data_IF_235305903765
#
_entry.id   IF_235305903765
#
_cell.length_a   1.000
_cell.length_b   1.000
_cell.length_c   1.000
_cell.angle_alpha   90.00
_cell.angle_beta   90.00
_cell.angle_gamma   90.00
#
_symmetry.space_group_name_H-M   'P 1'
#
loop_
_entity.id
_entity.type
_entity.pdbx_description
1 polymer ?
#
# COMPACT_ATOMS: atom_id res chain seq x y z
N UNK A 1 -16.19 -5.41 -1.26
CA UNK A 1 -15.51 -4.25 -0.41
C UNK A 1 -14.75 -5.64 0.69
N UNK A 2 -13.82 -5.03 1.16
CA UNK A 2 -12.80 -5.22 2.09
C UNK A 2 -12.19 -4.28 3.23
N UNK A 3 -12.58 -4.37 4.39
CA UNK A 3 -12.47 -3.54 5.53
C UNK A 3 -11.24 -4.13 6.11
N UNK A 4 -10.44 -3.63 6.12
CA UNK A 4 -8.94 -4.06 6.69
C UNK A 4 -8.69 -3.39 8.14
N UNK A 5 -9.19 -4.65 8.95
CA UNK A 5 -9.12 -4.04 10.46
C UNK A 5 -8.44 -4.08 11.64
N UNK A 6 -7.46 -3.87 12.28
CA UNK A 6 -6.76 -4.11 13.33
C UNK A 6 -7.81 -5.24 14.26
N UNK A 7 -7.40 -6.34 14.42
CA UNK A 7 -8.04 -7.45 15.91
C UNK A 7 -8.83 -7.03 16.96
N UNK A 8 -8.81 -5.30 17.36
CA UNK A 8 -9.03 -5.23 18.10
C UNK A 8 -10.57 -4.96 18.23
N UNK A 9 -10.51 -4.15 16.96
CA UNK A 9 -11.53 -3.09 16.39
C UNK A 9 -12.51 -4.52 15.50
N UNK A 10 -12.28 -5.21 15.06
CA UNK A 10 -13.07 -6.49 14.36
C UNK A 10 -14.78 -6.61 14.69
N UNK A 11 -14.86 -6.58 16.04
CA UNK A 11 -15.71 -6.71 16.89
C UNK A 11 -16.75 -5.37 16.43
N UNK A 12 -16.44 -4.05 16.29
CA UNK A 12 -17.06 -2.87 15.98
C UNK A 12 -17.21 -2.99 14.64
N UNK A 13 -16.01 -3.46 14.00
CA UNK A 13 -16.75 -3.22 12.22
C UNK A 13 -17.23 -4.55 11.86
N UNK A 14 -17.99 -5.07 12.71
CA UNK A 14 -18.44 -6.87 11.85
C UNK A 14 -19.85 -5.94 11.99
N UNK A 15 -20.45 -4.93 12.16
CA UNK A 15 -21.68 -4.44 11.99
C UNK A 15 -21.84 -3.54 10.55
N UNK A 16 -20.80 -3.70 9.69
CA UNK A 16 -20.83 -2.99 8.46
C UNK A 16 -20.73 -4.20 7.69
N UNK A 17 -20.87 -5.56 7.63
CA UNK A 17 -20.89 -6.61 6.81
C UNK A 17 -22.15 -6.70 6.21
N UNK A 18 -22.12 -7.00 4.91
CA UNK A 18 -23.06 -7.19 4.18
C UNK A 18 -22.75 -8.31 3.50
N UNK A 19 -23.66 -8.78 1.78
CA UNK A 19 -23.17 -9.62 1.20
C UNK A 19 -22.53 -9.38 0.25
N UNK A 20 -22.09 -7.68 0.44
CA UNK A 20 -20.46 -7.53 -0.53
C UNK A 20 -19.81 -6.77 0.25
N UNK A 21 -19.89 -6.76 1.31
CA UNK A 21 -18.83 -5.91 2.26
C UNK A 21 -18.48 -6.93 3.31
N UNK A 22 -17.38 -7.01 3.83
CA UNK A 22 -16.50 -8.05 4.61
C UNK A 22 -15.48 -7.50 5.50
N UNK A 23 -15.36 -7.99 6.76
CA UNK A 23 -14.02 -7.61 7.88
C UNK A 23 -13.20 -8.93 7.19
N UNK A 24 -11.75 -8.04 7.41
CA UNK A 24 -10.91 -8.72 7.45
C UNK A 24 -9.85 -8.65 8.69
N UNK A 25 -9.53 -9.56 9.09
CA UNK A 25 -9.06 -9.26 10.77
C UNK A 25 -7.73 -9.26 10.19
N UNK A 26 -6.69 -8.37 10.59
CA UNK A 26 -5.64 -8.34 10.35
C UNK A 26 -5.09 -9.65 10.42
N UNK A 27 -5.02 -10.45 11.63
CA UNK A 27 -4.18 -11.71 11.77
C UNK A 27 -4.31 -12.82 10.43
N UNK A 28 -5.51 -12.70 9.84
CA UNK A 28 -5.57 -13.21 8.83
C UNK A 28 -4.84 -13.15 7.36
N UNK A 29 -4.24 -11.59 7.61
CA UNK A 29 -3.23 -11.09 7.01
C UNK A 29 -1.66 -11.29 6.77
N UNK A 30 -1.35 -10.48 7.95
CA UNK A 30 0.06 -10.40 8.87
C UNK A 30 0.32 -11.96 9.18
N UNK A 31 1.89 -11.94 9.43
CA UNK A 31 2.67 -13.18 10.11
C UNK A 31 2.03 -13.03 11.77
N UNK A 32 2.17 -14.16 12.11
CA UNK A 32 1.51 -14.01 13.28
C UNK A 32 2.89 -14.16 14.62
N UNK A 33 3.82 -13.36 14.11
CA UNK A 33 5.19 -13.00 14.59
C UNK A 33 5.38 -11.42 14.59
N UNK A 34 4.34 -10.85 13.67
CA UNK A 34 3.97 -9.42 13.94
C UNK A 34 2.67 -9.09 15.17
N UNK A 35 2.67 -8.31 16.12
CA UNK A 35 1.92 -8.23 17.04
C UNK A 35 1.84 -6.77 17.44
N UNK A 36 0.50 -6.29 17.38
CA UNK A 36 -0.23 -4.82 18.07
C UNK A 36 -0.11 -4.95 19.87
N UNK A 37 0.25 -3.70 20.36
CA UNK A 37 0.50 -3.78 21.66
C UNK A 37 0.02 -2.00 21.71
N UNK A 38 -0.44 -1.39 23.07
CA UNK A 38 -0.28 -0.14 22.99
C UNK A 38 0.43 0.15 23.61
N UNK A 39 0.94 1.55 23.03
CA UNK A 39 2.19 2.13 22.76
C UNK A 39 2.09 2.67 24.45
N UNK A 40 2.88 2.66 25.20
CA UNK A 40 3.26 2.94 26.55
C UNK A 40 3.82 3.84 26.41
N UNK A 41 5.09 4.64 25.31
CA UNK A 41 5.12 6.13 25.55
C UNK A 41 4.32 6.83 24.75
N UNK A 42 2.88 6.83 24.04
CA UNK A 42 1.72 7.57 23.83
C UNK A 42 1.16 7.54 24.83
N UNK A 43 1.10 7.22 26.22
CA UNK A 43 -0.13 7.18 27.07
C UNK A 43 -0.87 6.06 26.99
N UNK A 44 -0.83 5.00 26.23
CA UNK A 44 -1.09 3.93 26.14
C UNK A 44 -3.09 4.58 24.84
N UNK A 45 -2.33 5.55 24.00
CA UNK A 45 -3.06 5.97 22.94
C UNK A 45 -3.22 5.87 21.85
N UNK A 46 -2.04 5.03 21.23
CA UNK A 46 -1.45 4.74 20.14
C UNK A 46 -1.32 3.56 19.95
N UNK A 47 -1.15 2.88 18.58
CA UNK A 47 -0.91 1.15 18.52
C UNK A 47 0.50 1.12 18.06
N UNK A 48 1.30 0.37 18.66
CA UNK A 48 2.88 0.25 17.91
C UNK A 48 2.57 -1.81 17.52
N UNK A 49 3.30 -2.17 16.32
CA UNK A 49 3.57 -3.51 16.18
C UNK A 49 4.88 -4.14 16.26
N UNK A 50 5.21 -4.78 17.39
CA UNK A 50 6.47 -5.31 17.80
C UNK A 50 6.18 -6.78 17.14
N UNK A 51 8.14 -6.73 16.68
CA UNK A 51 8.68 -8.30 16.39
C UNK A 51 10.04 -8.30 16.49
N UNK A 52 10.86 -9.57 16.59
CA UNK A 52 11.74 -9.05 16.10
C UNK A 52 12.85 -9.06 15.07
N UNK A 53 11.98 -9.55 13.82
CA UNK A 53 12.03 -9.46 12.17
C UNK A 53 11.75 -8.08 11.61
N UNK A 54 11.17 -7.17 12.35
CA UNK A 54 11.12 -5.76 12.18
C UNK A 54 11.57 -5.20 13.31
N UNK A 55 11.55 -3.50 12.38
CA UNK A 55 11.45 -2.24 13.36
C UNK A 55 10.24 -2.06 14.35
N UNK A 56 9.78 -1.78 15.69
CA UNK A 56 8.77 -0.99 15.92
C UNK A 56 8.05 -0.62 14.41
N UNK A 57 6.77 -1.18 14.44
CA UNK A 57 6.16 -0.45 13.27
C UNK A 57 4.74 0.69 13.91
N UNK A 58 4.30 1.31 13.07
CA UNK A 58 3.30 2.29 13.90
C UNK A 58 1.79 2.35 12.53
N UNK A 59 0.60 2.54 13.37
CA UNK A 59 -0.26 2.06 12.24
C UNK A 59 -0.99 2.37 11.00
N UNK A 60 0.30 3.45 10.54
CA UNK A 60 0.44 4.00 9.09
C UNK A 60 1.21 2.64 8.08
N UNK A 61 2.56 2.22 9.28
CA UNK A 61 3.05 1.56 8.22
C UNK A 61 2.46 0.03 8.06
N UNK A 62 1.39 -0.35 9.34
CA UNK A 62 0.73 -1.96 9.10
C UNK A 62 -0.10 -1.48 8.26
N UNK A 63 -0.87 -0.33 7.86
CA UNK A 63 -1.57 -0.16 7.04
C UNK A 63 -1.82 -0.48 5.27
N UNK A 64 0.13 -0.18 5.37
CA UNK A 64 0.49 -0.27 3.95
C UNK A 64 0.78 -1.69 3.82
N UNK A 65 1.36 -2.24 4.81
CA UNK A 65 1.42 -3.83 4.93
C UNK A 65 0.32 -5.17 4.56
N UNK A 66 -0.94 -4.08 5.26
CA UNK A 66 -2.14 -4.90 4.86
C UNK A 66 -2.46 -4.87 3.39
N UNK A 67 -2.35 -3.38 2.78
CA UNK A 67 -2.95 -3.19 1.59
C UNK A 67 -2.30 -4.51 0.43
N UNK A 68 -0.65 -4.80 0.55
CA UNK A 68 -0.56 -5.67 0.21
C UNK A 68 -0.61 -7.06 0.44
N UNK A 69 -0.75 -7.32 1.49
CA UNK A 69 -1.17 -8.27 2.18
C UNK A 69 -2.80 -9.32 1.30
N UNK A 70 -3.39 -8.45 1.67
CA UNK A 70 -5.10 -8.51 1.03
C UNK A 70 -5.06 -9.89 0.13
N UNK A 71 -3.84 -9.45 -1.04
CA UNK A 71 -3.45 -9.44 -2.60
C UNK A 71 -3.83 -11.33 -2.67
N UNK A 72 -3.07 -11.46 -1.56
CA UNK A 72 -3.36 -13.30 -0.83
C UNK A 72 -4.23 -13.94 -0.22
N UNK A 73 -5.62 -13.00 -0.24
CA UNK A 73 -6.70 -13.22 0.85
C UNK A 73 -7.63 -12.88 -0.11
N UNK A 74 -8.09 -11.98 -0.89
CA UNK A 74 -8.80 -11.87 -1.91
C UNK A 74 -9.16 -12.88 -3.01
N UNK A 75 -10.16 -12.64 -4.42
CA UNK A 75 -10.54 -13.64 -4.95
C UNK A 75 -10.38 -12.46 -6.17
N UNK A 76 -11.02 -11.27 -6.21
CA UNK A 76 -10.79 -10.32 -7.29
C UNK A 76 -9.79 -10.26 -8.15
N UNK A 77 -9.57 -9.92 -9.23
CA UNK A 77 -7.87 -9.82 -10.25
C UNK A 77 -7.64 -8.16 -9.97
N UNK A 78 -8.06 -7.55 -9.71
CA UNK A 78 -7.93 -6.53 -9.51
C UNK A 78 -8.28 -5.61 -8.28
N UNK A 79 -7.61 -4.66 -7.57
CA UNK A 79 -8.02 -4.23 -6.00
C UNK A 79 -7.71 -2.93 -5.87
N UNK A 80 -8.74 -2.11 -5.86
CA UNK A 80 -8.63 -0.69 -5.60
C UNK A 80 -8.79 -0.49 -4.36
N UNK A 81 -7.96 0.66 -3.83
CA UNK A 81 -7.78 1.00 -2.65
C UNK A 81 -7.88 2.34 -2.39
N UNK A 82 -8.80 2.30 -1.32
CA UNK A 82 -9.88 3.16 -1.22
C UNK A 82 -9.49 3.72 0.49
N UNK A 83 -8.43 4.90 0.91
CA UNK A 83 -8.93 5.30 2.40
C UNK A 83 -9.95 5.54 3.16
N UNK A 84 -10.14 5.44 4.25
CA UNK A 84 -11.73 5.55 5.04
C UNK A 84 -12.30 6.71 5.22
N UNK A 85 -11.38 7.66 4.37
CA UNK A 85 -11.73 9.64 4.48
C UNK A 85 -11.70 10.06 3.15
N UNK A 86 -12.05 8.76 2.05
CA UNK A 86 -12.78 9.21 0.54
C UNK A 86 -14.47 8.89 0.85
N UNK A 87 -14.35 9.62 -0.55
CA UNK A 87 -16.34 9.97 -0.05
C UNK A 87 -16.14 10.11 -1.56
N UNK A 88 -17.12 9.02 -2.45
CA UNK A 88 -17.65 8.87 -3.44
C UNK A 88 -19.28 10.26 -3.68
N UNK A 89 -18.75 11.18 -4.50
CA UNK A 89 -19.90 12.29 -4.77
C UNK A 89 -20.62 12.08 -5.44
N UNK A 90 -20.22 11.33 -6.92
CA UNK A 90 -20.94 10.61 -7.64
C UNK A 90 -20.91 9.07 -8.34
N UNK A 91 -21.43 8.57 -9.30
CA UNK A 91 -21.28 7.16 -9.57
C UNK A 91 -19.88 7.08 -10.21
N UNK A 92 -18.82 6.45 -9.50
CA UNK A 92 -17.49 6.05 -10.45
C UNK A 92 -17.38 4.77 -11.07
N UNK A 93 -17.01 5.29 -12.90
CA UNK A 93 -16.86 3.87 -13.72
C UNK A 93 -15.57 3.27 -13.20
N UNK A 94 -15.75 1.59 -12.09
CA UNK A 94 -14.48 1.33 -12.11
C UNK A 94 -13.84 0.65 -13.68
N UNK A 95 -14.27 1.29 -14.95
CA UNK A 95 -13.44 0.92 -16.11
C UNK A 95 -12.70 1.67 -16.00
N UNK A 96 -12.10 2.88 -15.37
CA UNK A 96 -11.17 3.92 -15.47
C UNK A 96 -10.15 3.52 -14.76
N UNK A 97 -10.23 1.95 -14.34
CA UNK A 97 -9.16 1.20 -14.23
C UNK A 97 -8.42 0.06 -15.39
N UNK A 98 -9.07 0.17 -16.38
CA UNK A 98 -8.69 -1.32 -17.00
C UNK A 98 -8.85 -0.15 -18.97
N UNK A 99 -7.78 -1.07 -19.36
CA UNK A 99 -7.58 -0.43 -20.60
C UNK A 99 -7.26 -2.04 -21.15
N UNK A 100 -7.94 -2.34 -22.56
CA UNK A 100 -7.08 -3.55 -23.55
C UNK A 100 -6.78 -4.51 -22.35
N UNK A 101 -7.27 -4.99 -21.85
CA UNK A 101 -7.07 -6.32 -20.80
C UNK A 101 -5.95 -6.13 -20.00
N UNK A 102 -5.53 -4.66 -19.58
CA UNK A 102 -4.47 -4.00 -18.56
C UNK A 102 -4.96 -3.45 -17.75
N UNK A 103 -4.47 -3.05 -16.16
CA UNK A 103 -4.86 -2.70 -15.51
C UNK A 103 -4.06 -1.27 -15.22
N UNK A 104 -4.46 -0.11 -14.51
CA UNK A 104 -3.86 1.17 -14.36
C UNK A 104 -2.86 1.63 -13.45
N UNK A 105 -1.20 1.81 -13.93
CA UNK A 105 -0.54 1.83 -13.00
C UNK A 105 -0.51 3.30 -12.75
N UNK A 106 -0.67 3.59 -11.53
CA UNK A 106 -0.93 5.56 -11.44
C UNK A 106 0.69 5.81 -11.28
N UNK A 107 0.87 6.61 -12.02
CA UNK A 107 2.40 7.00 -12.23
C UNK A 107 2.42 8.64 -12.41
N UNK A 108 2.91 9.46 -12.15
CA UNK A 108 3.61 10.77 -12.44
C UNK A 108 5.22 10.78 -12.50
N UNK A 109 5.03 11.26 -13.90
CA UNK A 109 6.89 11.21 -14.45
C UNK A 109 7.59 12.45 -13.95
N UNK A 110 8.89 11.69 -13.75
CA UNK A 110 10.12 12.71 -12.86
C UNK A 110 9.61 13.52 -11.96
N UNK A 111 8.88 13.10 -11.37
CA UNK A 111 8.47 14.09 -9.76
C UNK A 111 9.43 14.01 -8.87
N UNK A 112 10.10 12.49 -8.49
CA UNK A 112 10.92 12.75 -7.52
C UNK A 112 12.56 13.31 -8.22
N UNK A 113 12.61 13.81 -9.03
CA UNK A 113 13.83 14.30 -9.82
C UNK A 113 13.68 16.12 -9.43
N UNK A 114 12.74 16.24 -8.96
CA UNK A 114 12.74 17.83 -7.99
C UNK A 114 12.51 18.29 -6.47
N UNK A 115 12.92 19.11 -6.32
CA UNK A 115 13.29 19.51 -4.91
C UNK A 115 11.93 19.16 -3.95
N UNK A 116 12.26 18.89 -2.79
CA UNK A 116 10.95 18.77 -1.61
C UNK A 116 10.76 17.26 -1.74
N UNK A 117 10.63 16.75 -2.34
CA UNK A 117 10.83 14.99 -2.68
C UNK A 117 11.57 14.18 -1.68
N UNK A 118 12.30 14.21 -0.46
CA UNK A 118 13.30 13.74 -0.31
C UNK A 118 12.73 12.50 0.99
N UNK A 119 11.72 12.29 1.08
CA UNK A 119 11.25 11.28 1.80
C UNK A 119 11.01 9.70 0.69
N UNK A 120 10.22 10.71 -0.48
CA UNK A 120 9.97 9.66 -1.36
C UNK A 120 10.93 9.04 -2.25
N UNK A 121 11.81 9.65 -2.09
CA UNK A 121 13.66 9.34 -3.06
C UNK A 121 13.59 8.20 -1.89
N UNK A 122 13.78 8.18 -0.62
CA UNK A 122 14.09 7.23 0.50
C UNK A 122 12.79 5.96 0.15
N UNK A 123 11.52 5.95 0.24
CA UNK A 123 10.91 5.10 -0.13
C UNK A 123 11.11 4.49 -1.55
N UNK A 124 11.38 5.34 -2.80
CA UNK A 124 11.68 5.03 -4.01
C UNK A 124 12.74 4.02 -3.60
N UNK A 125 14.27 4.17 -3.01
CA UNK A 125 15.25 3.32 -2.93
C UNK A 125 14.99 2.31 -1.87
N UNK A 126 14.34 2.20 -1.41
CA UNK A 126 14.24 1.12 -0.10
C UNK A 126 12.95 0.05 -0.47
N UNK A 127 12.21 0.14 -1.95
CA UNK A 127 11.49 -0.31 -2.48
C UNK A 127 12.10 -0.99 -3.90
N UNK A 128 13.33 -0.33 -4.34
CA UNK A 128 14.62 -0.80 -5.17
C UNK A 128 15.30 -1.87 -4.65
N UNK A 129 15.79 -1.40 -3.33
CA UNK A 129 16.46 -2.65 -2.30
C UNK A 129 15.30 -3.80 -2.21
N UNK A 130 14.32 -3.78 -2.24
CA UNK A 130 12.98 -4.72 -1.26
C UNK A 130 13.08 -5.63 -2.42
N UNK A 131 12.92 -5.08 -3.67
CA UNK A 131 12.76 -5.97 -5.14
C UNK A 131 14.37 -6.47 -5.75
N UNK A 132 15.26 -6.28 -5.20
CA UNK A 132 16.72 -6.46 -5.39
C UNK A 132 16.92 -5.94 -7.00
N UNK A 133 16.21 -4.79 -6.82
CA UNK A 133 16.98 -4.02 -8.48
C UNK A 133 17.74 -3.88 -8.00
N UNK A 134 19.05 -3.24 -8.80
CA UNK A 134 20.11 -2.64 -9.51
C UNK A 134 20.21 -1.04 -8.59
N UNK A 135 21.21 -0.48 -7.70
CA UNK A 135 20.78 0.57 -6.68
C UNK A 135 21.34 1.84 -8.19
N UNK A 136 22.39 1.51 -9.04
CA UNK A 136 22.32 2.45 -10.07
C UNK A 136 20.48 2.41 -11.24
N UNK A 137 19.96 1.85 -11.43
CA UNK A 137 18.66 1.73 -11.86
C UNK A 137 17.66 2.71 -10.74
N UNK A 138 18.26 3.59 -11.00
CA UNK A 138 17.43 4.81 -10.13
C UNK A 138 15.70 5.33 -10.94
N UNK A 139 14.81 5.29 -9.85
CA UNK A 139 13.83 5.54 -10.98
C UNK A 139 12.89 7.48 -9.98
N UNK A 140 12.48 8.33 -10.89
CA UNK A 140 12.60 9.59 -10.64
C UNK A 140 10.85 9.55 -10.82
N UNK A 141 10.09 8.14 -11.45
CA UNK A 141 8.82 8.56 -11.03
C UNK A 141 7.92 8.28 -9.45
N UNK A 142 7.01 8.94 -9.22
CA UNK A 142 6.24 9.09 -8.39
C UNK A 142 4.58 8.11 -8.39
N UNK A 143 4.48 6.98 -7.60
CA UNK A 143 3.28 6.10 -7.80
C UNK A 143 2.42 6.27 -6.72
N UNK A 144 2.22 7.32 -5.81
CA UNK A 144 1.60 7.62 -4.58
C UNK A 144 0.75 8.22 -5.04
N UNK A 145 -1.09 7.89 -4.62
CA UNK A 145 -2.08 8.14 -4.86
C UNK A 145 -3.42 7.85 -3.99
N UNK A 146 -4.69 8.32 -3.85
CA UNK A 146 -5.23 7.38 -3.55
C UNK A 146 -6.68 7.24 -4.51
N UNK A 147 -7.26 5.92 -4.02
CA UNK A 147 -8.48 5.62 -5.15
C UNK A 147 -7.33 5.00 -6.15
N UNK A 148 -6.09 4.15 -6.21
CA UNK A 148 -5.72 3.51 -6.76
C UNK A 148 -6.19 2.10 -7.01
N UNK A 149 -5.45 1.36 -8.22
CA UNK A 149 -5.66 0.02 -8.42
C UNK A 149 -4.56 -1.04 -8.74
N UNK A 150 -4.39 -2.38 -7.97
CA UNK A 150 -3.33 -2.77 -8.44
C UNK A 150 -3.94 -4.49 -8.90
N UNK A 151 -3.25 -4.97 -9.83
CA UNK A 151 -3.31 -6.48 -10.02
C UNK A 151 -2.99 -7.21 -8.99
N UNK A 152 -3.85 -8.42 -8.72
CA UNK A 152 -3.81 -9.35 -7.50
C UNK A 152 -2.62 -10.08 -7.79
N UNK A 153 -2.63 -10.54 -8.86
CA UNK A 153 -1.43 -11.18 -9.44
C UNK A 153 0.11 -10.57 -9.11
N UNK A 154 0.34 -9.26 -9.79
CA UNK A 154 1.58 -9.00 -9.37
C UNK A 154 1.56 -8.64 -8.25
N UNK A 155 0.99 -8.23 -7.25
CA UNK A 155 0.87 -7.95 -5.81
C UNK A 155 1.76 -9.22 -5.49
N UNK A 156 1.10 -10.86 -5.57
CA UNK A 156 1.57 -11.95 -5.10
C UNK A 156 2.91 -12.23 -5.99
N UNK A 157 2.72 -12.21 -7.11
CA UNK A 157 4.25 -11.96 -8.00
C UNK A 157 5.69 -11.18 -7.21
N UNK A 158 5.32 -10.22 -6.90
CA UNK A 158 5.82 -8.97 -6.14
C UNK A 158 6.46 -9.33 -4.45
N UNK A 159 5.21 -9.65 -3.97
CA UNK A 159 6.10 -10.50 -2.37
C UNK A 159 7.01 -11.26 -2.72
N UNK A 160 6.73 -12.74 -3.89
CA UNK A 160 7.33 -13.86 -4.08
C UNK A 160 8.92 -13.86 -4.19
N UNK A 161 8.83 -12.52 -5.15
CA UNK A 161 10.20 -11.91 -5.92
C UNK A 161 10.63 -11.45 -4.46
N UNK A 162 10.42 -10.57 -3.47
CA UNK A 162 10.80 -9.87 -2.07
C UNK A 162 11.60 -11.16 -1.77
N UNK A 163 10.68 -12.33 -1.68
CA UNK A 163 11.04 -13.59 -0.60
C UNK A 163 12.21 -14.49 -1.17
N UNK A 164 12.19 -14.22 -2.33
CA UNK A 164 13.64 -14.86 -3.12
C UNK A 164 14.63 -14.44 -3.21
N UNK A 165 14.68 -12.98 -3.21
CA UNK A 165 15.69 -12.28 -3.07
C UNK A 165 16.43 -12.05 -1.47
N UNK A 166 15.73 -12.01 -0.75
CA UNK A 166 15.75 -12.31 0.62
C UNK A 166 16.12 -13.36 1.02
N UNK A 167 15.72 -14.49 0.60
CA UNK A 167 15.55 -15.98 1.34
C UNK A 167 14.55 -15.55 2.64
N UNK A 168 13.64 -14.68 2.84
CA UNK A 168 13.05 -14.73 3.98
C UNK A 168 11.93 -13.78 3.96
N UNK A 169 10.36 -13.79 4.73
CA UNK A 169 8.74 -13.45 4.43
C UNK A 169 9.28 -11.67 4.09
N UNK A 170 8.27 -11.78 3.84
CA UNK A 170 8.32 -9.97 2.63
C UNK A 170 7.83 -9.45 3.56
N UNK A 171 7.28 -9.51 4.61
CA UNK A 171 6.78 -8.28 5.67
C UNK A 171 8.11 -8.28 6.43
N UNK A 172 8.79 -8.82 6.85
CA UNK A 172 10.03 -8.98 7.43
C UNK A 172 11.02 -8.16 6.61
N UNK A 173 11.35 -8.04 5.39
CA UNK A 173 11.74 -7.36 4.64
C UNK A 173 11.88 -5.86 4.62
N UNK A 174 10.27 -5.72 4.08
CA UNK A 174 9.40 -4.06 4.03
C UNK A 174 9.62 -3.42 5.26
N UNK A 175 9.39 -4.10 6.31
CA UNK A 175 9.17 -3.99 7.90
C UNK A 175 10.75 -3.58 8.53
N UNK A 176 11.61 -3.87 7.84
CA UNK A 176 13.06 -3.56 8.76
C UNK A 176 13.30 -2.15 8.13
N UNK A 177 13.26 -1.18 7.06
CA UNK A 177 13.43 -0.14 6.67
C UNK A 177 12.75 0.86 7.16
N UNK A 178 11.06 0.61 7.76
CA UNK A 178 10.29 1.97 8.30
C UNK A 178 10.10 2.80 7.26
N UNK A 179 11.00 3.19 6.11
CA UNK A 179 10.57 4.31 5.09
C UNK A 179 10.19 3.52 4.21
N UNK A 180 8.78 2.99 4.07
CA UNK A 180 8.36 2.13 2.55
C UNK A 180 7.07 3.21 2.21
N UNK A 181 6.98 3.25 1.04
CA UNK A 181 5.79 2.79 0.39
C UNK A 181 5.61 1.86 -0.47
N UNK A 182 4.02 1.57 0.08
CA UNK A 182 3.26 0.43 -0.62
C UNK A 182 3.12 0.51 -2.06
N UNK A 183 2.68 1.26 -2.27
CA UNK A 183 2.58 2.27 -3.67
C UNK A 183 3.85 2.50 -4.90
N UNK A 184 5.02 3.22 -4.23
CA UNK A 184 6.52 2.63 -4.49
C UNK A 184 7.44 1.23 -5.02
N UNK A 185 7.29 0.48 -3.77
CA UNK A 185 7.19 -0.97 -3.91
C UNK A 185 6.57 -1.46 -4.99
N UNK A 186 5.17 -1.34 -5.26
CA UNK A 186 4.05 -1.66 -6.27
C UNK A 186 4.71 -1.42 -7.36
N UNK A 187 5.01 -0.34 -7.98
CA UNK A 187 4.81 0.85 -9.03
C UNK A 187 6.38 0.16 -9.40
N UNK A 188 6.98 0.55 -8.92
CA UNK A 188 8.55 -0.22 -9.03
C UNK A 188 8.74 -1.58 -9.87
N UNK A 189 8.24 -2.23 -8.71
CA UNK A 189 7.97 -4.04 -9.22
C UNK A 189 7.38 -4.09 -10.64
N UNK A 190 5.91 -3.01 -11.10
CA UNK A 190 5.87 -3.13 -12.42
C UNK A 190 6.69 -2.44 -13.94
N UNK A 191 7.37 -1.06 -13.10
CA UNK A 191 8.09 -0.48 -14.34
C UNK A 191 9.74 -1.30 -14.05
N UNK A 192 9.96 -1.40 -13.04
CA UNK A 192 11.73 -1.78 -13.21
C UNK A 192 12.39 -3.32 -13.05
N UNK A 193 11.00 -4.05 -12.98
CA UNK A 193 11.08 -5.92 -13.30
C UNK A 193 10.06 -6.22 -14.02
N UNK A 194 9.20 -5.46 -14.53
CA UNK A 194 7.64 -6.25 -15.12
C UNK A 194 8.03 -5.21 -17.13
N UNK A 195 8.51 -4.57 -16.93
CA UNK A 195 9.23 -3.77 -17.58
C UNK A 195 7.48 -3.14 -18.85
N UNK A 196 6.64 -2.78 -17.33
CA UNK A 196 4.78 -2.40 -17.68
C UNK A 196 3.87 -3.61 -17.84
N UNK A 197 4.77 -4.52 -18.22
CA UNK A 197 3.55 -5.86 -18.39
C UNK A 197 2.10 -6.24 -17.60
N UNK A 198 1.43 -6.16 -18.11
CA UNK A 198 -0.13 -6.13 -17.59
C UNK A 198 -0.41 -4.44 -17.66
N UNK A 199 0.01 -3.64 -17.81
CA UNK A 199 -0.39 -2.51 -17.44
C UNK A 199 -0.61 -1.51 -18.03
N UNK A 200 -0.98 -0.22 -17.75
CA UNK A 200 -1.28 0.95 -18.79
C UNK A 200 -0.93 2.33 -17.91
N UNK A 201 0.18 3.12 -17.70
CA UNK A 201 0.34 4.23 -17.63
C UNK A 201 -1.20 4.96 -17.23
N UNK A 202 -1.02 5.85 -15.88
CA UNK A 202 -1.74 6.95 -16.27
C UNK A 202 -1.76 8.01 -14.86
N UNK A 203 -2.11 8.89 -15.17
CA UNK A 203 -1.34 10.20 -14.22
C UNK A 203 -2.24 11.04 -13.77
N UNK A 204 -3.70 10.83 -14.32
CA UNK A 204 -5.03 11.11 -13.34
C UNK A 204 -5.07 10.86 -12.03
N UNK A 205 -5.81 11.77 -11.50
CA UNK A 205 -6.02 11.74 -9.78
C UNK A 205 -7.71 11.51 -9.65
N UNK A 206 -8.02 10.42 -9.13
CA UNK A 206 -9.28 10.25 -9.11
C UNK A 206 -10.17 10.45 -8.02
N UNK A 207 -9.38 11.51 -6.56
CA UNK A 207 -9.76 11.80 -5.72
C UNK A 207 -8.92 13.20 -5.92
N UNK A 208 -9.95 14.13 -5.34
CA UNK A 208 -9.42 15.41 -4.71
C UNK A 208 -8.75 15.28 -3.68
N UNK A 209 -6.92 16.03 -3.29
CA UNK A 209 -6.71 15.42 -2.07
C UNK A 209 -6.33 16.98 -1.49
N UNK A 210 -6.36 17.04 -0.39
CA UNK A 210 -5.86 18.04 0.84
C UNK A 210 -5.00 17.59 1.78
N UNK A 211 -3.99 17.53 1.32
CA UNK A 211 -2.73 16.49 2.12
C UNK A 211 -2.15 17.88 2.86
N UNK A 212 -1.87 18.89 2.51
CA UNK A 212 -1.05 20.24 2.38
C UNK A 212 -1.95 21.54 2.48
N UNK A 213 -2.07 22.47 2.91
CA UNK A 213 -2.23 23.28 3.38
C UNK A 213 -2.92 23.72 5.15
N UNK A 214 -3.73 24.76 5.19
CA UNK A 214 -4.36 25.19 6.61
C UNK A 214 -5.55 24.36 6.48
N UNK A 215 -5.84 23.97 7.89
CA UNK A 215 -6.66 23.11 7.73
C UNK A 215 -8.20 23.71 7.72
N UNK A 216 -9.18 23.34 7.02
CA UNK A 216 -10.24 23.40 6.32
C UNK A 216 -11.33 23.68 7.87
N UNK A 217 -12.07 25.06 7.82
CA UNK A 217 -13.05 25.18 8.54
C UNK A 217 -14.13 24.67 8.80
N UNK A 218 -14.78 24.49 9.98
CA UNK A 218 -16.29 23.50 10.21
C UNK A 218 -17.40 24.69 9.15
N UNK A 219 -16.87 25.77 9.13
CA UNK A 219 -18.29 26.71 8.91
C UNK A 219 -18.00 26.92 7.29
#
# INVERSE_FOLDING_TARGET
HYILTEHRDVALFRQLESGRRSVVDERDLLPRWLRAFDDPLSGFRRRIWLSLKTQPLRGWHVQQLRRIAIAGHAKEDVLVFCDSDVAFLKPFDANAFWRDGKVRLFRRDGVLANEGHGEHRIWSRNAGTALGIDPVVASCHDYISTLIAWRRETVNAMCERIEKVHGRDWVGVVGSARKYSECMIYGRYVDDVLDGAGHFHGSEEFCRVHWNGAPLSDD
#
